data_IF_362916726547
#
_entry.id   IF_362916726547
#
_cell.length_a   1.000
_cell.length_b   1.000
_cell.length_c   1.000
_cell.angle_alpha   90.00
_cell.angle_beta   90.00
_cell.angle_gamma   90.00
#
_symmetry.space_group_name_H-M   'P 1'
#
loop_
_entity.id
_entity.type
_entity.pdbx_description
1 polymer ?
#
# COMPACT_ATOMS: atom_id res chain seq x y z
N UNK A 1 3.99 31.94 6.83
CA UNK A 1 4.62 30.55 6.25
C UNK A 1 4.54 29.81 4.92
N UNK A 2 5.52 29.29 5.06
CA UNK A 2 5.29 28.27 3.54
C UNK A 2 5.85 27.33 3.79
N UNK A 3 5.00 26.47 3.66
CA UNK A 3 6.21 24.97 3.36
C UNK A 3 6.16 24.59 2.30
N UNK A 4 7.74 24.68 1.91
CA UNK A 4 8.29 24.60 0.47
C UNK A 4 7.94 22.93 -0.21
N UNK A 5 8.03 21.93 1.07
CA UNK A 5 7.95 20.50 0.91
C UNK A 5 6.78 19.83 0.60
N UNK A 6 5.57 21.20 0.61
CA UNK A 6 4.22 20.24 0.48
C UNK A 6 3.89 20.20 -0.75
N UNK A 7 3.75 19.13 -1.09
CA UNK A 7 2.92 18.32 -2.13
C UNK A 7 1.64 18.04 -1.95
N UNK A 8 0.68 18.26 -3.55
CA UNK A 8 -0.57 17.88 -3.42
C UNK A 8 -0.55 16.99 -4.81
N UNK A 9 -0.85 15.94 -4.71
CA UNK A 9 -0.86 14.90 -5.53
C UNK A 9 -2.75 14.51 -5.62
N UNK A 10 -3.40 14.83 -7.29
CA UNK A 10 -4.64 14.47 -7.22
C UNK A 10 -4.88 13.05 -7.26
N UNK A 11 -5.99 11.93 -6.80
CA UNK A 11 -5.52 10.26 -6.74
C UNK A 11 -6.53 10.14 -7.75
N UNK A 12 -6.40 8.76 -8.37
CA UNK A 12 -7.35 8.21 -9.44
C UNK A 12 -8.86 8.03 -8.67
N UNK A 13 -9.70 8.46 -9.39
CA UNK A 13 -11.11 8.32 -8.78
C UNK A 13 -11.04 6.56 -9.04
N UNK A 14 -11.57 6.53 -8.01
CA UNK A 14 -12.15 4.97 -7.70
C UNK A 14 -14.10 4.92 -7.63
N UNK A 15 -14.31 5.06 -6.38
CA UNK A 15 -15.79 4.44 -6.40
C UNK A 15 -16.73 6.17 -5.47
N UNK A 16 -15.79 7.63 -5.46
CA UNK A 16 -15.81 8.06 -5.41
C UNK A 16 -16.00 9.27 -6.84
N UNK A 17 -17.83 9.88 -6.82
CA UNK A 17 -17.68 11.16 -7.50
C UNK A 17 -16.63 11.84 -8.33
N UNK A 18 -15.60 12.29 -7.21
CA UNK A 18 -14.29 13.09 -7.30
C UNK A 18 -13.36 12.52 -7.09
N UNK A 19 -12.05 13.10 -7.69
CA UNK A 19 -10.84 12.92 -7.58
C UNK A 19 -10.33 12.98 -6.10
N UNK A 20 -9.93 12.37 -4.73
CA UNK A 20 -9.39 12.47 -3.28
C UNK A 20 -8.27 13.83 -4.14
N UNK A 21 -7.90 14.46 -3.20
CA UNK A 21 -6.10 15.03 -3.01
C UNK A 21 -5.73 14.48 -2.19
N UNK A 22 -4.55 14.16 -2.25
CA UNK A 22 -3.32 13.70 -1.34
C UNK A 22 -2.28 15.10 -1.11
N UNK A 23 -2.46 15.41 -0.05
CA UNK A 23 -2.04 16.16 0.61
C UNK A 23 -0.64 15.66 1.30
N UNK A 24 0.46 15.99 0.89
CA UNK A 24 1.89 15.67 1.64
C UNK A 24 2.50 16.65 2.05
N UNK A 25 3.49 17.01 3.61
CA UNK A 25 3.81 17.93 4.10
C UNK A 25 5.21 17.61 4.56
N UNK A 26 5.82 16.08 3.90
CA UNK A 26 6.93 16.16 4.32
C UNK A 26 7.58 15.22 2.86
N UNK A 27 9.08 15.23 2.48
CA UNK A 27 9.64 14.73 1.89
C UNK A 27 9.84 13.13 2.70
N UNK A 28 9.15 12.43 2.01
CA UNK A 28 9.67 11.04 2.77
C UNK A 28 10.35 10.46 1.59
N UNK A 29 11.96 10.68 2.39
CA UNK A 29 13.49 10.38 2.12
C UNK A 29 13.48 8.67 2.27
N UNK A 30 13.26 7.59 1.10
CA UNK A 30 13.97 6.52 1.50
C UNK A 30 14.83 6.13 1.69
N UNK A 31 14.63 5.89 3.12
CA UNK A 31 16.56 5.75 3.53
C UNK A 31 16.33 3.83 3.19
N UNK A 32 18.01 3.62 2.31
CA UNK A 32 18.29 2.46 2.60
C UNK A 32 17.43 1.29 2.14
N UNK A 33 18.27 0.19 1.09
CA UNK A 33 17.99 -0.92 0.91
C UNK A 33 18.22 -1.54 2.15
N UNK A 34 16.88 -1.25 3.44
CA UNK A 34 16.45 -2.25 4.19
C UNK A 34 15.78 -3.87 3.85
N UNK A 35 16.37 -5.17 4.23
CA UNK A 35 15.79 -6.07 3.51
C UNK A 35 14.71 -6.96 3.94
N UNK A 36 14.55 -5.58 5.04
CA UNK A 36 12.71 -5.80 5.32
C UNK A 36 11.89 -4.56 5.97
N UNK A 37 11.28 -4.31 5.51
CA UNK A 37 10.20 -3.09 5.88
C UNK A 37 8.46 -3.57 6.64
N UNK A 38 8.74 -3.13 7.86
CA UNK A 38 7.38 -2.87 8.52
C UNK A 38 6.38 -2.29 7.87
N UNK A 39 5.36 -2.87 7.70
CA UNK A 39 4.00 -1.94 7.14
C UNK A 39 3.07 -1.56 7.83
N UNK A 40 3.08 -0.37 8.44
CA UNK A 40 1.71 0.34 9.67
C UNK A 40 0.77 -0.24 9.32
N UNK A 41 0.27 -0.32 7.89
CA UNK A 41 -0.91 -0.80 7.36
C UNK A 41 -1.43 -2.44 8.16
N UNK A 42 -0.21 -3.29 8.46
CA UNK A 42 -0.88 -4.45 9.18
C UNK A 42 -1.58 -4.18 10.74
N UNK A 43 -0.87 -3.29 11.22
CA UNK A 43 -1.45 -2.93 12.53
C UNK A 43 -3.08 -2.50 12.36
N UNK A 44 -3.59 -2.04 11.50
CA UNK A 44 -4.72 -2.41 11.06
C UNK A 44 -5.60 -3.03 11.02
N UNK A 45 -5.37 -4.24 10.82
CA UNK A 45 -5.92 -5.47 10.99
C UNK A 45 -5.76 -6.29 12.48
N UNK A 46 -7.42 -6.30 12.90
CA UNK A 46 -7.60 -6.94 14.26
C UNK A 46 -6.44 -8.27 15.23
N UNK A 47 -6.18 -9.18 13.33
CA UNK A 47 -5.44 -10.17 13.75
C UNK A 47 -3.76 -9.89 14.29
N UNK A 48 -3.49 -9.02 13.65
CA UNK A 48 -2.29 -8.45 13.11
C UNK A 48 -1.46 -8.97 14.63
N UNK A 49 -1.69 -8.66 15.70
CA UNK A 49 -1.39 -8.70 17.15
C UNK A 49 -0.93 -10.19 17.68
N UNK A 50 -1.69 -11.19 16.31
CA UNK A 50 -1.30 -12.36 16.72
C UNK A 50 -0.29 -12.89 16.27
N UNK A 51 0.21 -12.66 14.83
CA UNK A 51 1.00 -13.05 13.89
C UNK A 51 2.74 -12.30 14.93
N UNK A 52 2.73 -11.47 15.26
CA UNK A 52 3.67 -11.01 16.47
C UNK A 52 4.07 -11.61 17.57
N UNK A 53 2.63 -11.99 18.45
CA UNK A 53 3.06 -12.78 19.59
C UNK A 53 3.13 -14.30 19.21
N UNK A 54 2.56 -14.74 18.26
CA UNK A 54 2.89 -16.22 17.90
C UNK A 54 5.12 -16.30 17.40
N UNK A 55 5.29 -15.39 16.69
CA UNK A 55 6.05 -15.53 16.19
C UNK A 55 7.74 -15.00 17.59
N UNK A 56 7.13 -14.25 18.74
CA UNK A 56 7.84 -14.18 19.94
C UNK A 56 7.29 -14.87 20.83
N UNK A 57 6.24 -15.67 20.97
CA UNK A 57 6.26 -17.33 21.66
C UNK A 57 7.35 -18.06 21.29
N UNK A 58 7.57 -18.31 20.05
CA UNK A 58 8.22 -19.27 19.39
C UNK A 58 9.79 -18.91 20.28
N UNK A 59 10.24 -17.54 20.21
CA UNK A 59 11.54 -17.56 21.14
C UNK A 59 11.65 -18.13 22.33
N UNK A 60 10.63 -18.85 23.33
CA UNK A 60 10.59 -19.40 24.72
C UNK A 60 10.65 -20.76 24.52
N UNK A 61 10.68 -21.28 23.25
CA UNK A 61 10.74 -22.43 23.23
C UNK A 61 12.24 -23.32 22.37
N UNK A 62 13.00 -22.46 22.69
CA UNK A 62 14.19 -22.41 22.38
C UNK A 62 14.75 -22.07 21.01
N UNK A 63 14.54 -20.18 21.05
CA UNK A 63 14.92 -19.45 19.61
C UNK A 63 16.28 -18.60 20.45
N UNK A 64 16.53 -17.97 19.45
CA UNK A 64 17.27 -16.90 19.74
C UNK A 64 16.13 -15.64 19.13
N UNK A 65 16.64 -14.56 19.23
CA UNK A 65 15.94 -13.15 18.88
C UNK A 65 16.01 -13.17 17.87
N UNK A 66 16.88 -13.48 16.79
CA UNK A 66 17.45 -13.52 15.49
C UNK A 66 16.31 -14.50 14.39
N UNK A 67 16.02 -15.70 15.66
CA UNK A 67 14.84 -16.65 14.64
C UNK A 67 13.13 -15.85 15.52
N UNK A 68 13.62 -15.36 15.89
CA UNK A 68 12.08 -14.74 16.12
C UNK A 68 11.74 -13.73 15.21
N UNK A 69 13.00 -12.58 15.13
CA UNK A 69 12.68 -11.84 14.47
C UNK A 69 12.51 -12.57 12.81
N UNK A 70 13.23 -13.23 12.16
CA UNK A 70 13.07 -14.11 11.46
C UNK A 70 11.08 -14.54 10.84
N UNK A 71 10.82 -15.80 11.77
CA UNK A 71 10.07 -15.54 11.99
C UNK A 71 8.45 -14.81 12.21
N UNK A 72 8.78 -14.00 12.69
CA UNK A 72 7.97 -12.57 12.47
C UNK A 72 8.10 -12.14 11.07
N UNK A 73 8.97 -11.87 10.69
CA UNK A 73 9.41 -11.27 9.04
C UNK A 73 8.62 -12.21 7.77
N UNK A 74 8.74 -13.58 7.91
CA UNK A 74 7.98 -14.48 7.20
C UNK A 74 6.57 -14.62 7.69
N UNK A 75 6.27 -14.54 8.71
CA UNK A 75 4.96 -14.90 8.88
C UNK A 75 4.06 -13.01 8.97
N UNK A 76 4.39 -12.16 9.07
CA UNK A 76 4.37 -10.91 8.55
C UNK A 76 4.07 -10.85 6.82
N UNK A 77 4.56 -11.26 6.10
CA UNK A 77 4.44 -11.33 4.68
C UNK A 77 3.72 -12.22 4.79
N UNK A 78 3.45 -13.33 4.71
CA UNK A 78 2.24 -14.13 4.42
C UNK A 78 0.74 -13.44 5.10
N UNK A 79 1.02 -12.93 6.56
CA UNK A 79 0.03 -12.43 6.31
C UNK A 79 -0.72 -10.85 5.54
N UNK A 80 0.82 -10.50 5.00
CA UNK A 80 0.39 -9.38 3.82
C UNK A 80 0.11 -9.87 2.85
N UNK A 81 0.32 -10.94 2.30
CA UNK A 81 -0.08 -11.47 0.73
C UNK A 81 -1.76 -11.82 1.54
N UNK A 82 -1.96 -12.62 2.32
CA UNK A 82 -3.25 -13.32 2.60
C UNK A 82 -4.65 -11.86 2.84
N UNK A 83 -4.38 -11.15 3.34
CA UNK A 83 -4.73 -9.60 4.06
C UNK A 83 -4.77 -8.44 3.40
N UNK A 84 -4.11 -8.51 2.49
CA UNK A 84 -3.78 -7.23 1.98
C UNK A 84 -3.73 -7.28 0.65
N UNK A 85 -2.82 -8.46 0.11
CA UNK A 85 -2.42 -8.71 -1.32
C UNK A 85 -1.21 -7.94 -1.86
N UNK A 86 -0.82 -7.93 -3.20
CA UNK A 86 0.09 -7.41 -4.00
C UNK A 86 -0.24 -6.21 -3.86
N UNK A 87 0.11 -5.15 -2.74
CA UNK A 87 -0.35 -3.74 -3.43
C UNK A 87 0.53 -3.39 -4.44
N UNK A 88 1.71 -4.23 -5.23
CA UNK A 88 2.31 -3.04 -6.98
C UNK A 88 1.14 -3.86 -7.56
N UNK A 89 0.39 -5.02 -7.35
CA UNK A 89 -0.84 -4.95 -8.47
C UNK A 89 -1.80 -3.91 -8.76
N UNK A 90 -2.21 -3.32 -7.36
CA UNK A 90 -2.91 -2.39 -6.96
C UNK A 90 -2.27 -0.83 -7.66
N UNK A 91 -1.40 -1.02 -7.48
CA UNK A 91 -0.48 0.49 -8.12
C UNK A 91 -0.51 0.36 -9.42
N UNK A 92 -0.29 -0.56 -9.72
CA UNK A 92 -0.42 -0.92 -11.61
C UNK A 92 -1.75 -0.51 -12.41
N UNK A 93 -2.63 -1.21 -11.46
CA UNK A 93 -4.39 -0.90 -11.90
C UNK A 93 -4.35 0.48 -11.44
N UNK A 94 -4.22 1.57 -10.93
CA UNK A 94 -3.86 2.56 -10.39
C UNK A 94 -3.12 3.32 -11.66
N UNK A 95 -1.92 3.00 -12.26
CA UNK A 95 -1.43 4.24 -13.29
C UNK A 95 -2.29 3.33 -14.31
N UNK A 96 -2.71 2.66 -14.93
CA UNK A 96 -3.60 2.54 -16.32
C UNK A 96 -5.37 3.31 -16.03
N UNK A 97 -5.47 3.20 -14.71
CA UNK A 97 -6.88 3.76 -14.53
C UNK A 97 -6.43 4.91 -14.40
N UNK A 98 -5.36 5.99 -13.97
CA UNK A 98 -5.23 6.97 -14.70
C UNK A 98 -4.68 8.00 -15.54
N UNK A 99 -4.12 6.62 -16.86
CA UNK A 99 -3.89 7.35 -17.90
C UNK A 99 -5.05 7.27 -18.56
N UNK A 100 -6.33 5.96 -18.17
CA UNK A 100 -7.52 6.30 -18.80
C UNK A 100 -8.48 7.66 -18.54
N UNK A 101 -8.08 7.98 -17.49
CA UNK A 101 -9.11 9.07 -16.70
C UNK A 101 -8.53 10.32 -17.51
N UNK A 102 -7.18 10.11 -17.55
CA UNK A 102 -6.50 11.70 -18.19
C UNK A 102 -6.49 11.92 -19.54
N UNK A 103 -6.66 10.69 -20.18
CA UNK A 103 -7.18 10.89 -21.71
C UNK A 103 -8.77 10.87 -22.44
N UNK A 104 -9.59 10.74 -21.29
CA UNK A 104 -11.36 10.51 -21.00
C UNK A 104 -11.41 12.11 -20.66
N UNK A 105 -10.61 13.39 -19.79
CA UNK A 105 -10.40 14.70 -19.43
C UNK A 105 -10.14 15.26 -20.66
N UNK A 106 -9.40 14.94 -21.57
CA UNK A 106 -9.38 15.54 -23.24
C UNK A 106 -10.28 15.26 -24.04
N UNK A 107 -10.70 13.36 -24.43
CA UNK A 107 -11.88 13.08 -25.60
C UNK A 107 -12.49 12.35 -24.39
N UNK A 108 -13.53 12.30 -25.18
CA UNK A 108 -14.64 11.23 -24.96
C UNK A 108 -14.63 9.99 -25.85
N UNK A 109 -14.27 9.01 -25.46
CA UNK A 109 -13.69 7.31 -25.57
C UNK A 109 -14.66 6.58 -25.37
N UNK A 110 -16.09 6.18 -25.75
CA UNK A 110 -16.91 5.16 -25.38
C UNK A 110 -16.22 3.33 -24.81
N UNK A 111 -15.10 3.41 -25.73
CA UNK A 111 -14.22 2.57 -25.51
C UNK A 111 -13.47 2.12 -24.33
N UNK A 112 -12.99 3.49 -23.61
CA UNK A 112 -12.27 3.71 -22.51
C UNK A 112 -13.49 4.20 -21.21
N UNK A 113 -14.41 4.59 -21.51
CA UNK A 113 -15.52 4.75 -20.67
C UNK A 113 -15.97 3.23 -20.31
N UNK A 114 -16.18 2.16 -20.96
CA UNK A 114 -16.00 1.05 -20.49
C UNK A 114 -15.24 0.40 -19.95
N UNK A 115 -13.78 0.30 -19.86
CA UNK A 115 -12.73 -0.07 -19.98
C UNK A 115 -12.57 0.39 -18.15
N UNK A 116 -12.65 1.94 -18.08
CA UNK A 116 -12.55 2.33 -17.25
C UNK A 116 -13.87 1.46 -15.90
N UNK A 117 -14.65 1.27 -16.56
CA UNK A 117 -15.78 0.89 -15.57
C UNK A 117 -15.82 -0.77 -15.35
N UNK A 118 -15.20 -1.75 -16.22
CA UNK A 118 -14.85 -2.76 -16.12
C UNK A 118 -13.32 -3.01 -14.81
N UNK A 119 -12.61 -1.76 -15.06
CA UNK A 119 -11.57 -2.05 -13.64
C UNK A 119 -11.84 -1.00 -12.07
N UNK A 120 -12.57 -0.62 -11.70
CA UNK A 120 -13.33 0.40 -10.87
C UNK A 120 -13.78 -1.17 -9.98
#
# INVERSE_FOLDING_TARGET
MSFQEATVEHLVRRRLDHNLLLLSCHQTTCKDRCPFIFQAAWCTHSHYSFVVANAWNRLHENGGVDTALASEKEDSLKFNDEHFGNIFRRKELETILRGIQSTLEEFDFIRLTLLQNELL
#
